data_IF_477853201042
#
_entry.id   IF_477853201042
#
_cell.length_a   1.000
_cell.length_b   1.000
_cell.length_c   1.000
_cell.angle_alpha   90.00
_cell.angle_beta   90.00
_cell.angle_gamma   90.00
#
_symmetry.space_group_name_H-M   'P 1'
#
loop_
_entity.id
_entity.type
_entity.pdbx_description
1 polymer ?
#
# COMPACT_ATOMS: atom_id res chain seq x y z
N UNK A 1 17.03 35.73 27.10
CA UNK A 1 17.09 34.16 28.63
C UNK A 1 15.52 33.58 27.50
N UNK A 2 15.79 32.86 26.53
CA UNK A 2 14.38 32.47 26.72
C UNK A 2 14.07 31.06 27.38
N UNK A 3 13.27 31.55 27.99
CA UNK A 3 12.69 30.32 29.64
C UNK A 3 12.36 29.10 28.96
N UNK A 4 13.44 28.30 28.84
CA UNK A 4 12.41 26.64 28.33
C UNK A 4 11.56 26.31 29.44
N UNK A 5 10.23 25.97 28.98
CA UNK A 5 9.18 26.07 29.56
C UNK A 5 9.67 24.09 29.14
N UNK A 6 9.37 23.72 30.55
CA UNK A 6 9.59 21.91 30.60
C UNK A 6 8.65 21.43 29.88
N UNK A 7 9.34 20.77 28.87
CA UNK A 7 9.04 19.38 27.82
C UNK A 7 7.80 18.94 29.13
N UNK A 8 6.22 18.68 28.86
CA UNK A 8 5.48 17.86 29.13
C UNK A 8 5.37 16.81 29.01
N UNK A 9 5.59 15.42 29.89
CA UNK A 9 5.52 14.47 29.88
C UNK A 9 4.41 13.58 28.99
N UNK A 10 4.59 12.67 28.79
CA UNK A 10 3.61 11.75 27.63
C UNK A 10 2.46 11.71 28.50
N UNK A 11 2.64 11.42 30.11
CA UNK A 11 1.96 10.97 30.97
C UNK A 11 0.77 12.14 31.47
N UNK A 12 1.65 13.54 31.72
CA UNK A 12 1.29 14.60 31.75
C UNK A 12 -0.20 14.75 30.62
N UNK A 13 0.72 14.99 29.48
CA UNK A 13 -0.40 15.00 27.72
C UNK A 13 -1.68 14.59 27.72
N UNK A 14 -1.44 12.70 28.28
CA UNK A 14 -2.66 12.30 28.25
C UNK A 14 -4.05 12.25 29.17
N UNK A 15 -3.13 12.96 30.34
CA UNK A 15 -4.06 13.41 31.90
C UNK A 15 -4.55 14.48 31.25
N UNK A 16 -3.82 15.68 30.62
CA UNK A 16 -4.36 16.23 30.32
C UNK A 16 -5.32 16.14 29.53
N UNK A 17 -5.61 15.90 28.16
CA UNK A 17 -6.04 15.42 27.07
C UNK A 17 -7.68 14.80 27.79
N UNK A 18 -7.37 13.59 28.65
CA UNK A 18 -8.60 12.77 29.52
C UNK A 18 -9.39 14.00 29.99
N UNK A 19 -8.98 14.92 30.59
CA UNK A 19 -9.25 15.85 31.77
C UNK A 19 -10.43 16.70 30.96
N UNK A 20 -9.92 17.21 29.37
CA UNK A 20 -10.32 17.85 28.47
C UNK A 20 -11.61 17.28 28.09
N UNK A 21 -11.29 16.05 27.53
CA UNK A 21 -12.24 15.30 27.07
C UNK A 21 -13.89 15.00 28.00
N UNK A 22 -13.33 14.45 29.20
CA UNK A 22 -14.22 14.05 29.67
C UNK A 22 -15.26 15.48 30.71
N UNK A 23 -14.18 16.77 31.00
CA UNK A 23 -15.07 17.69 31.09
C UNK A 23 -16.04 18.39 29.55
N UNK A 24 -15.32 17.92 28.74
CA UNK A 24 -15.90 18.63 27.61
C UNK A 24 -17.40 17.82 27.23
N UNK A 25 -17.26 16.59 27.00
CA UNK A 25 -18.74 15.71 27.03
C UNK A 25 -19.68 16.02 28.43
N UNK A 26 -19.01 15.93 29.67
CA UNK A 26 -20.14 16.75 30.89
C UNK A 26 -20.60 17.98 30.64
N UNK A 27 -19.58 19.32 29.79
CA UNK A 27 -20.31 20.49 29.27
C UNK A 27 -21.48 20.45 28.16
N UNK A 28 -20.97 19.34 27.60
CA UNK A 28 -22.56 19.11 25.91
C UNK A 28 -23.47 18.61 26.67
N UNK A 29 -23.62 17.85 27.48
CA UNK A 29 -24.74 16.83 27.80
C UNK A 29 -25.37 17.30 29.26
N UNK A 30 -24.56 18.80 30.00
CA UNK A 30 -25.44 19.31 30.57
C UNK A 30 -26.29 20.54 30.07
N UNK A 31 -25.62 21.06 28.61
CA UNK A 31 -26.70 21.84 27.97
C UNK A 31 -28.26 21.49 27.59
N UNK A 32 -29.06 22.76 27.78
CA UNK A 32 -30.56 23.29 27.52
C UNK A 32 -30.35 21.99 25.95
N UNK A 33 -31.41 21.98 25.60
CA UNK A 33 -31.93 21.26 24.39
C UNK A 33 -31.69 23.03 23.31
N UNK A 34 -31.93 24.18 23.94
CA UNK A 34 -32.05 25.23 23.17
C UNK A 34 -30.42 26.00 23.22
N UNK A 35 -29.55 25.73 24.33
CA UNK A 35 -28.33 25.96 23.84
C UNK A 35 -27.80 24.69 23.35
N UNK A 36 -27.77 24.05 23.08
CA UNK A 36 -27.15 22.71 22.41
C UNK A 36 -27.24 22.95 21.00
N UNK A 37 -28.56 23.67 20.61
CA UNK A 37 -29.01 23.83 19.10
C UNK A 37 -28.53 24.93 19.00
N UNK A 38 -28.49 26.32 19.00
CA UNK A 38 -27.45 27.07 19.56
C UNK A 38 -26.05 26.89 19.43
N UNK A 39 -25.15 26.21 19.83
CA UNK A 39 -24.24 25.60 20.30
C UNK A 39 -24.02 24.41 18.60
N UNK A 40 -24.57 23.93 18.20
CA UNK A 40 -24.87 23.22 17.20
C UNK A 40 -24.75 24.15 16.03
N UNK A 41 -25.63 25.10 16.25
CA UNK A 41 -25.79 26.32 14.78
C UNK A 41 -24.86 27.01 14.49
N UNK A 42 -23.99 27.35 15.80
CA UNK A 42 -22.45 28.39 15.61
C UNK A 42 -21.56 27.67 14.93
N UNK A 43 -21.06 26.32 15.45
CA UNK A 43 -20.09 25.85 15.44
C UNK A 43 -20.11 24.66 14.28
N UNK A 44 -19.84 24.34 13.40
CA UNK A 44 -19.53 23.68 12.23
C UNK A 44 -19.47 22.53 12.45
N UNK A 45 -18.52 22.28 13.66
CA UNK A 45 -17.92 20.96 14.37
C UNK A 45 -19.28 19.96 15.54
N UNK A 46 -20.20 19.99 15.23
CA UNK A 46 -21.04 19.37 15.65
C UNK A 46 -21.36 18.30 15.49
N UNK A 47 -21.06 17.29 14.62
CA UNK A 47 -21.05 16.15 14.02
C UNK A 47 -20.22 15.11 14.89
N UNK A 48 -19.46 15.67 15.86
CA UNK A 48 -18.57 14.68 16.66
C UNK A 48 -19.60 13.71 18.09
N UNK A 49 -19.48 12.84 17.87
CA UNK A 49 -19.68 11.89 18.93
C UNK A 49 -19.40 11.34 19.52
N UNK A 50 -19.39 10.55 20.95
CA UNK A 50 -19.07 9.03 20.96
C UNK A 50 -20.22 8.21 21.99
N UNK A 51 -20.13 6.88 21.56
CA UNK A 51 -21.12 6.36 22.48
C UNK A 51 -21.10 6.45 23.50
N UNK A 52 -22.86 6.25 23.39
CA UNK A 52 -22.71 6.41 25.34
C UNK A 52 -22.80 5.42 26.58
N UNK A 53 -21.85 5.28 27.42
CA UNK A 53 -21.81 4.81 28.01
C UNK A 53 -22.76 3.21 28.70
N UNK A 54 -24.06 2.98 28.27
CA UNK A 54 -24.61 2.40 28.19
C UNK A 54 -24.91 2.07 27.00
N UNK A 55 -24.35 1.75 26.27
CA UNK A 55 -24.15 1.54 24.71
C UNK A 55 -25.81 1.67 23.89
N UNK A 56 -26.23 2.25 24.46
CA UNK A 56 -27.51 2.91 23.86
C UNK A 56 -27.45 4.69 23.35
N UNK A 57 -27.37 4.86 22.08
CA UNK A 57 -27.24 6.17 21.89
C UNK A 57 -26.15 6.45 21.29
N UNK A 58 -26.32 7.99 21.51
CA UNK A 58 -24.52 8.72 21.05
C UNK A 58 -24.77 9.91 22.06
N UNK A 59 -23.37 10.51 22.39
CA UNK A 59 -22.98 11.13 23.26
C UNK A 59 -22.16 12.60 22.36
N UNK A 60 -22.71 13.79 22.71
CA UNK A 60 -22.13 14.65 21.99
C UNK A 60 -20.80 14.80 22.51
N UNK A 61 -19.26 15.20 22.10
CA UNK A 61 -18.59 15.25 22.58
C UNK A 61 -17.30 16.97 22.23
N UNK A 62 -17.96 16.87 21.02
CA UNK A 62 -17.58 17.68 19.99
C UNK A 62 -15.81 17.54 19.52
N UNK A 63 -15.51 18.15 18.41
CA UNK A 63 -14.33 18.00 17.59
C UNK A 63 -13.19 17.76 18.03
N UNK A 64 -12.86 18.62 19.10
CA UNK A 64 -11.30 18.71 20.23
C UNK A 64 -11.34 17.23 20.60
N UNK A 65 -12.40 17.41 21.81
CA UNK A 65 -12.22 15.91 22.43
C UNK A 65 -12.35 14.75 21.58
N UNK A 66 -12.87 14.73 20.38
CA UNK A 66 -13.21 13.62 19.40
C UNK A 66 -11.38 13.47 19.19
N UNK A 67 -10.69 14.38 18.30
CA UNK A 67 -9.50 14.31 17.91
C UNK A 67 -8.61 14.14 19.04
N UNK A 68 -8.56 14.75 20.60
CA UNK A 68 -7.85 14.23 21.76
C UNK A 68 -7.78 12.66 21.74
N UNK A 69 -9.14 12.09 22.20
CA UNK A 69 -9.03 10.56 21.94
C UNK A 69 -8.00 9.90 20.78
N UNK A 70 -8.27 10.53 19.84
CA UNK A 70 -7.31 9.73 18.61
C UNK A 70 -5.60 10.57 18.73
N UNK A 71 -5.66 11.44 18.97
CA UNK A 71 -4.01 11.50 19.67
C UNK A 71 -3.83 10.68 20.92
N UNK A 72 -4.48 10.70 21.88
CA UNK A 72 -4.41 10.19 23.32
C UNK A 72 -3.93 8.78 22.72
N UNK A 73 -4.73 7.73 21.99
CA UNK A 73 -4.50 6.66 20.85
C UNK A 73 -3.32 6.30 20.34
N UNK A 74 -3.09 7.23 19.51
CA UNK A 74 -1.86 7.35 19.08
C UNK A 74 -0.40 7.40 19.46
N UNK A 75 -0.45 8.40 20.20
CA UNK A 75 1.05 8.61 21.52
C UNK A 75 1.07 7.27 21.86
N UNK A 76 0.43 6.94 22.45
CA UNK A 76 0.06 5.22 23.69
C UNK A 76 0.39 4.38 23.10
N UNK A 77 -0.33 4.09 21.60
CA UNK A 77 0.47 3.09 20.48
C UNK A 77 1.86 2.74 19.92
N UNK A 78 2.02 3.95 19.53
CA UNK A 78 3.86 4.18 19.39
C UNK A 78 4.33 3.97 20.82
N UNK A 79 4.37 3.91 21.63
CA UNK A 79 5.30 3.35 23.02
C UNK A 79 5.08 1.74 23.31
N UNK A 80 4.03 1.26 22.62
CA UNK A 80 4.07 -0.40 22.48
C UNK A 80 4.86 -0.49 21.50
N UNK A 81 5.77 -0.16 20.88
CA UNK A 81 6.70 -0.25 19.87
C UNK A 81 5.91 -0.85 18.53
N UNK A 82 6.31 -2.54 18.33
CA UNK A 82 5.91 -3.40 17.48
C UNK A 82 4.42 -3.01 16.94
N UNK A 83 3.59 -3.13 18.11
CA UNK A 83 2.25 -3.60 18.05
C UNK A 83 1.41 -2.10 17.11
N UNK A 84 2.23 -1.16 17.18
CA UNK A 84 2.03 0.07 16.28
C UNK A 84 1.66 -0.06 14.82
N UNK A 85 2.54 -1.09 14.37
CA UNK A 85 2.41 -1.25 12.92
C UNK A 85 1.59 -2.81 12.91
N UNK A 86 0.65 -3.33 14.17
CA UNK A 86 0.06 -4.78 14.02
C UNK A 86 -1.07 -4.19 14.39
N UNK A 87 -2.10 -3.54 14.51
CA UNK A 87 -2.69 -2.94 15.58
C UNK A 87 -3.63 -1.59 14.18
N UNK A 88 -4.97 -1.94 14.38
CA UNK A 88 -5.75 -0.38 13.34
C UNK A 88 -5.79 0.39 14.22
N UNK A 89 -5.25 1.72 13.99
CA UNK A 89 -5.53 2.55 14.90
C UNK A 89 -6.84 3.28 15.26
N UNK A 90 -7.46 2.70 14.20
CA UNK A 90 -9.71 3.17 14.70
C UNK A 90 -9.87 2.38 15.74
N UNK A 91 -9.45 1.27 15.53
CA UNK A 91 -9.75 0.16 16.22
C UNK A 91 -9.04 0.08 18.04
N UNK A 92 -7.74 0.45 17.92
CA UNK A 92 -7.33 0.56 19.63
C UNK A 92 -8.35 1.97 20.06
N UNK A 93 -8.54 3.46 18.76
CA UNK A 93 -9.01 4.28 19.25
C UNK A 93 -10.24 3.95 19.86
N UNK A 94 -11.32 2.76 19.52
CA UNK A 94 -12.59 2.60 20.04
C UNK A 94 -12.43 2.18 21.06
N UNK A 95 -11.45 0.98 21.44
CA UNK A 95 -11.14 0.34 22.80
C UNK A 95 -10.67 1.23 24.09
N UNK A 96 -10.04 2.53 23.44
CA UNK A 96 -9.54 3.49 24.45
C UNK A 96 -11.13 4.38 24.95
N UNK A 97 -11.71 4.73 23.94
CA UNK A 97 -13.23 5.45 24.34
C UNK A 97 -14.49 4.47 24.83
N UNK A 98 -13.75 3.42 24.01
CA UNK A 98 -14.95 2.74 25.58
C UNK A 98 -14.25 2.22 26.69
N UNK A 99 -12.82 1.97 27.05
CA UNK A 99 -12.56 2.21 28.76
C UNK A 99 -12.81 3.55 29.32
N UNK A 100 -12.41 4.84 28.67
CA UNK A 100 -12.68 6.41 28.97
C UNK A 100 -14.24 6.13 29.59
N UNK A 101 -15.01 5.48 28.73
CA UNK A 101 -16.33 5.85 29.15
C UNK A 101 -17.16 5.24 30.22
N UNK A 102 -16.39 3.99 30.23
CA UNK A 102 -16.35 3.33 31.50
C UNK A 102 -16.03 3.62 32.97
N UNK A 103 -14.55 3.92 32.91
CA UNK A 103 -13.74 4.66 34.49
C UNK A 103 -14.19 5.45 34.45
N UNK A 104 -14.62 6.66 33.34
CA UNK A 104 -13.98 7.98 33.94
C UNK A 104 -16.08 8.54 34.03
N UNK A 105 -17.26 8.34 33.13
CA UNK A 105 -18.43 8.80 32.81
C UNK A 105 -19.12 8.53 33.68
N UNK A 106 -19.19 6.59 33.33
CA UNK A 106 -20.05 5.26 34.02
C UNK A 106 -19.88 5.44 35.55
N UNK A 107 -18.14 5.29 35.92
CA UNK A 107 -17.51 5.20 37.14
C UNK A 107 -17.40 5.94 38.11
N UNK A 108 -17.16 7.48 37.31
CA UNK A 108 -17.18 9.06 37.94
C UNK A 108 -15.57 8.91 38.66
N UNK A 109 -14.70 7.72 37.92
CA UNK A 109 -13.20 7.64 39.14
C UNK A 109 -12.77 9.19 38.64
N UNK A 110 -11.69 9.61 39.07
CA UNK A 110 -10.88 11.13 39.56
C UNK A 110 -9.83 10.67 38.44
N UNK A 111 -9.79 11.50 37.18
CA UNK A 111 -8.67 11.39 36.34
C UNK A 111 -7.34 12.02 36.53
N UNK A 112 -6.56 10.69 36.70
CA UNK A 112 -5.13 10.95 37.42
C UNK A 112 -4.65 9.64 37.00
N UNK A 113 -2.81 10.15 36.72
CA UNK A 113 -1.88 8.84 36.15
C UNK A 113 -2.04 7.62 36.85
N UNK A 114 -2.47 7.08 37.31
CA UNK A 114 -2.62 5.50 38.25
C UNK A 114 -3.84 5.53 36.66
N UNK A 115 -5.43 5.76 37.08
CA UNK A 115 -6.38 5.27 36.28
C UNK A 115 -5.90 5.55 34.76
N UNK A 116 -5.51 6.46 34.14
CA UNK A 116 -5.24 6.99 32.95
C UNK A 116 -4.22 5.86 32.15
N UNK A 117 -2.89 5.54 33.07
CA UNK A 117 -2.45 4.21 32.30
C UNK A 117 -3.29 2.91 33.05
N UNK A 118 -3.97 2.63 33.23
CA UNK A 118 -5.13 1.89 33.61
C UNK A 118 -5.99 1.41 32.38
N UNK A 119 -6.25 2.51 32.10
CA UNK A 119 -7.45 2.90 30.60
C UNK A 119 -6.68 2.47 29.34
N UNK A 120 -5.53 2.64 29.50
CA UNK A 120 -4.48 2.21 28.47
C UNK A 120 -3.99 1.39 28.22
N UNK A 121 -3.72 0.66 29.45
CA UNK A 121 -3.61 -0.51 29.29
C UNK A 121 -4.72 -1.71 28.85
N UNK A 122 -5.83 -1.58 29.75
CA UNK A 122 -7.14 -2.27 29.53
C UNK A 122 -7.69 -2.25 27.96
N UNK A 123 -7.21 -1.37 26.93
CA UNK A 123 -7.60 -0.76 26.09
C UNK A 123 -6.90 -2.20 25.12
N UNK A 124 -5.34 -1.79 25.52
CA UNK A 124 -4.30 -2.74 24.43
C UNK A 124 -4.64 -4.52 24.78
N UNK A 125 -4.36 -4.23 26.09
CA UNK A 125 -5.49 -5.98 26.07
C UNK A 125 -6.56 -6.44 26.12
N UNK A 126 -7.25 -5.56 25.52
CA UNK A 126 -8.37 -6.05 24.76
C UNK A 126 -8.49 -6.18 22.94
N UNK A 127 -7.23 -5.25 22.42
CA UNK A 127 -7.20 -5.32 21.41
C UNK A 127 -6.23 -6.38 21.17
N UNK A 128 -4.93 -6.64 21.77
CA UNK A 128 -4.19 -7.77 21.20
C UNK A 128 -4.96 -9.00 22.08
N UNK A 129 -5.57 -9.59 22.07
CA UNK A 129 -6.49 -10.87 22.50
C UNK A 129 -7.46 -11.13 20.30
N UNK A 130 -6.93 -9.73 19.59
CA UNK A 130 -7.29 -10.06 18.25
C UNK A 130 -6.57 -9.54 17.19
N UNK A 131 -4.97 -10.35 17.88
CA UNK A 131 -3.48 -10.37 17.29
C UNK A 131 -3.60 -11.88 17.14
N UNK A 132 -3.68 -12.20 15.84
CA UNK A 132 -3.23 -13.83 15.57
C UNK A 132 -3.08 -13.92 14.01
N UNK A 133 -2.63 -14.75 13.37
CA UNK A 133 -1.96 -15.30 12.07
C UNK A 133 -3.82 -15.53 11.07
N UNK A 134 -3.62 -14.70 9.99
CA UNK A 134 -4.94 -14.63 9.15
C UNK A 134 -4.04 -14.84 7.89
N UNK A 135 -5.14 -15.79 7.32
CA UNK A 135 -5.05 -16.35 5.82
C UNK A 135 -6.37 -15.43 5.20
N UNK A 136 -5.68 -15.10 3.90
CA UNK A 136 -6.52 -14.27 2.97
C UNK A 136 -6.72 -15.21 1.66
N UNK A 137 -7.87 -15.05 1.28
CA UNK A 137 -8.38 -14.81 -0.09
C UNK A 137 -8.14 -13.91 -1.15
N UNK A 138 -7.88 -13.41 -1.84
CA UNK A 138 -7.94 -12.12 -2.36
C UNK A 138 -8.06 -12.65 -4.06
N UNK A 139 -9.42 -12.67 -4.48
CA UNK A 139 -9.70 -12.84 -5.92
C UNK A 139 -8.69 -11.86 -6.99
N UNK A 140 -8.10 -12.41 -7.68
CA UNK A 140 -7.27 -11.68 -8.50
C UNK A 140 -7.03 -12.42 -10.29
N UNK A 141 -6.88 -11.62 -11.20
CA UNK A 141 -6.68 -11.91 -12.20
C UNK A 141 -5.41 -11.75 -12.92
N UNK A 142 -4.80 -13.05 -13.47
CA UNK A 142 -3.40 -12.88 -14.08
C UNK A 142 -3.60 -13.80 -15.62
N UNK A 143 -3.34 -14.54 -15.71
CA UNK A 143 -3.85 -14.99 -16.93
C UNK A 143 -5.18 -15.90 -17.26
N UNK A 144 -5.93 -16.44 -17.97
CA UNK A 144 -7.36 -17.12 -18.15
C UNK A 144 -7.04 -18.39 -18.67
N UNK A 145 -5.60 -18.75 -19.14
CA UNK A 145 -5.69 -20.13 -18.64
C UNK A 145 -5.29 -20.87 -17.20
N UNK A 146 -5.82 -21.97 -17.19
CA UNK A 146 -5.60 -22.40 -16.05
C UNK A 146 -4.00 -23.14 -15.82
N UNK A 147 -3.13 -23.55 -17.30
CA UNK A 147 -2.13 -23.95 -16.95
C UNK A 147 -0.88 -22.96 -16.15
N UNK A 148 -0.40 -23.01 -15.43
CA UNK A 148 -0.23 -23.96 -14.10
C UNK A 148 -1.36 -24.26 -13.13
N UNK A 149 -1.81 -25.28 -12.97
CA UNK A 149 -2.79 -25.09 -12.18
C UNK A 149 -3.00 -24.09 -10.52
N UNK A 150 -1.64 -24.10 -10.12
CA UNK A 150 -1.59 -23.67 -9.00
C UNK A 150 -0.02 -23.07 -9.17
N UNK A 151 0.71 -22.08 -8.65
CA UNK A 151 2.22 -21.18 -8.48
C UNK A 151 2.28 -20.49 -7.75
N UNK A 152 3.25 -20.02 -7.56
CA UNK A 152 3.94 -19.30 -6.00
C UNK A 152 4.94 -18.29 -6.44
N UNK A 153 4.42 -17.23 -5.84
CA UNK A 153 5.19 -15.80 -6.07
C UNK A 153 5.51 -15.74 -4.68
N UNK A 154 6.69 -15.63 -4.37
CA UNK A 154 7.20 -15.43 -3.12
C UNK A 154 6.19 -16.53 -1.70
N UNK A 155 5.50 -15.53 -0.58
CA UNK A 155 4.83 -15.65 0.21
C UNK A 155 2.79 -15.89 -0.38
N UNK A 156 3.13 -16.04 -1.91
CA UNK A 156 1.33 -15.79 -2.32
C UNK A 156 1.64 -17.22 -2.79
N UNK A 157 0.33 -17.57 -2.59
CA UNK A 157 0.33 -18.90 -3.83
C UNK A 157 -1.07 -18.42 -4.76
N UNK A 158 -1.18 -18.88 -5.96
CA UNK A 158 -2.01 -18.39 -6.80
C UNK A 158 -3.02 -19.83 -7.38
N UNK A 159 -4.05 -19.69 -6.88
CA UNK A 159 -4.94 -21.02 -7.03
C UNK A 159 -6.16 -20.82 -8.36
N UNK A 160 -5.85 -21.68 -9.02
CA UNK A 160 -7.76 -21.36 -9.59
C UNK A 160 -9.03 -21.15 -8.98
N UNK A 161 -9.50 -20.44 -9.35
CA UNK A 161 -10.91 -20.50 -8.74
C UNK A 161 -11.95 -21.22 -8.54
N UNK A 162 -12.08 -21.87 -9.79
CA UNK A 162 -12.89 -22.79 -9.52
C UNK A 162 -12.26 -24.45 -8.77
N UNK A 163 -11.14 -24.60 -8.80
CA UNK A 163 -10.34 -25.63 -7.94
C UNK A 163 -10.60 -25.24 -6.34
N UNK A 164 -10.38 -23.59 -6.06
CA UNK A 164 -10.20 -22.96 -4.75
C UNK A 164 -12.07 -23.18 -4.04
N UNK A 165 -13.18 -22.66 -5.00
CA UNK A 165 -14.31 -23.13 -4.01
C UNK A 165 -14.80 -24.25 -4.34
N UNK A 166 -14.59 -24.84 -4.58
CA UNK A 166 -14.46 -26.56 -4.96
C UNK A 166 -14.01 -27.09 -3.65
N UNK A 167 -12.81 -26.96 -3.63
CA UNK A 167 -12.14 -27.63 -2.41
C UNK A 167 -12.41 -27.09 -0.75
N UNK A 168 -13.06 -25.94 -1.23
CA UNK A 168 -13.16 -24.84 0.34
C UNK A 168 -14.51 -25.06 0.54
N UNK A 169 -15.60 -25.65 -0.38
CA UNK A 169 -16.87 -24.63 -0.58
C UNK A 169 -17.77 -25.59 1.01
N UNK A 170 -17.50 -26.10 1.53
CA UNK A 170 -17.83 -26.85 3.10
C UNK A 170 -17.34 -25.49 4.26
N UNK A 171 -16.00 -25.07 4.10
CA UNK A 171 -15.29 -24.26 5.00
C UNK A 171 -16.25 -23.11 4.89
N UNK A 172 -16.40 -22.37 3.96
CA UNK A 172 -16.91 -20.83 3.10
C UNK A 172 -18.50 -20.78 3.78
N UNK A 173 -19.05 -22.15 3.51
CA UNK A 173 -20.50 -21.57 4.10
C UNK A 173 -20.99 -22.10 5.25
N UNK A 174 -19.89 -22.55 6.21
CA UNK A 174 -20.43 -22.61 7.89
C UNK A 174 -20.65 -21.45 8.56
N UNK A 175 -20.34 -20.50 8.61
CA UNK A 175 -21.01 -19.19 9.06
C UNK A 175 -22.46 -18.75 9.20
N UNK A 176 -22.38 -18.96 7.55
CA UNK A 176 -23.49 -17.74 7.28
C UNK A 176 -23.89 -18.50 5.29
N UNK A 177 -24.44 -19.97 5.58
CA UNK A 177 -24.44 -20.25 4.24
C UNK A 177 -25.22 -19.01 3.30
N UNK A 178 -26.54 -18.81 3.38
CA UNK A 178 -27.35 -17.90 2.45
C UNK A 178 -26.33 -16.82 2.14
N UNK A 179 -25.65 -15.78 3.42
CA UNK A 179 -25.12 -15.10 2.60
C UNK A 179 -24.12 -15.18 1.58
N UNK A 180 -23.47 -16.47 1.94
CA UNK A 180 -22.27 -16.89 0.96
C UNK A 180 -22.31 -17.28 -0.51
N UNK A 181 -23.92 -18.18 -0.72
CA UNK A 181 -24.43 -18.67 -1.89
C UNK A 181 -25.01 -17.49 -2.60
N UNK A 182 -25.29 -16.61 -2.10
CA UNK A 182 -25.77 -15.01 -2.79
C UNK A 182 -25.09 -14.25 -3.18
N UNK A 183 -23.76 -14.05 -2.51
CA UNK A 183 -22.79 -12.91 -2.68
C UNK A 183 -21.23 -13.17 -2.66
N UNK A 184 -20.97 -13.96 -1.92
CA UNK A 184 -19.35 -14.28 -2.02
C UNK A 184 -19.19 -14.87 -2.99
N UNK A 185 -20.17 -16.52 -3.05
CA UNK A 185 -19.82 -17.22 -4.51
C UNK A 185 -19.90 -16.48 -5.67
N UNK A 186 -21.05 -16.18 -5.96
CA UNK A 186 -21.12 -15.27 -7.31
C UNK A 186 -19.83 -14.15 -7.26
N UNK A 187 -19.30 -13.43 -6.29
CA UNK A 187 -18.25 -12.42 -6.38
C UNK A 187 -17.15 -12.92 -7.05
N UNK A 188 -16.62 -14.06 -6.22
CA UNK A 188 -15.48 -14.49 -6.40
C UNK A 188 -15.30 -15.33 -8.08
N UNK A 189 -16.64 -16.00 -8.26
CA UNK A 189 -16.71 -16.59 -9.62
C UNK A 189 -16.38 -16.08 -11.09
N UNK A 190 -16.38 -14.61 -10.76
CA UNK A 190 -16.12 -13.37 -11.50
C UNK A 190 -14.05 -13.59 -11.95
N UNK A 191 -13.82 -14.02 -10.96
CA UNK A 191 -12.48 -13.63 -11.16
C UNK A 191 -11.26 -15.78 -11.28
N UNK A 192 -10.88 -15.79 -12.33
CA UNK A 192 -10.17 -17.26 -12.78
C UNK A 192 -9.09 -17.65 -11.38
N UNK A 193 -8.54 -16.38 -10.76
CA UNK A 193 -7.98 -16.85 -9.67
C UNK A 193 -7.98 -16.40 -8.18
N UNK A 194 -7.64 -17.11 -7.45
CA UNK A 194 -7.44 -16.51 -6.20
C UNK A 194 -6.15 -16.62 -5.35
N UNK A 195 -5.57 -15.42 -4.88
CA UNK A 195 -4.30 -15.26 -4.07
C UNK A 195 -4.36 -15.62 -2.59
N UNK A 196 -4.01 -16.70 -2.41
CA UNK A 196 -3.60 -16.97 -1.18
C UNK A 196 -2.07 -16.62 -0.41
N UNK A 197 -2.74 -15.83 0.94
CA UNK A 197 -1.58 -15.60 1.19
C UNK A 197 -1.60 -15.22 3.12
N UNK A 198 -0.94 -16.06 4.06
CA UNK A 198 -0.90 -15.64 5.39
C UNK A 198 -0.38 -14.69 6.18
N UNK A 199 -0.57 -13.78 6.70
CA UNK A 199 -0.09 -12.06 7.43
C UNK A 199 -0.50 -12.68 9.05
N UNK A 200 1.20 -12.72 9.69
CA UNK A 200 1.21 -12.98 11.02
C UNK A 200 1.06 -12.06 12.06
N UNK A 201 0.48 -12.73 13.45
CA UNK A 201 0.05 -11.52 13.99
C UNK A 201 0.07 -9.72 13.97
N UNK A 202 -1.71 -10.27 13.50
CA UNK A 202 -1.98 -8.69 12.92
C UNK A 202 -3.51 -8.72 13.35
N UNK A 203 -4.05 -7.59 13.60
CA UNK A 203 -5.27 -7.56 14.00
C UNK A 203 -6.04 -7.67 12.59
N UNK A 204 -7.04 -7.93 12.24
CA UNK A 204 -8.17 -7.77 10.86
C UNK A 204 -7.86 -7.00 10.00
N UNK A 205 -8.11 -5.99 10.47
CA UNK A 205 -7.71 -4.90 9.21
C UNK A 205 -6.22 -4.64 9.03
N UNK A 206 -5.55 -4.30 9.39
CA UNK A 206 -4.16 -4.19 9.47
C UNK A 206 -3.96 -5.68 8.92
N UNK A 207 -4.18 -6.81 8.39
CA UNK A 207 -3.57 -7.71 8.30
C UNK A 207 -4.58 -7.72 6.90
N UNK A 208 -5.85 -7.63 6.41
CA UNK A 208 -6.38 -7.19 5.16
C UNK A 208 -5.44 -6.59 4.20
N UNK A 209 -5.05 -4.91 4.90
CA UNK A 209 -4.55 -4.51 4.57
C UNK A 209 -3.22 -4.72 4.09
N UNK A 210 -2.26 -5.86 4.48
CA UNK A 210 -0.98 -6.10 4.23
C UNK A 210 -1.32 -7.01 2.88
N UNK A 211 -2.27 -7.86 3.19
CA UNK A 211 -2.45 -8.70 2.48
C UNK A 211 -2.92 -8.64 0.95
N UNK A 212 -3.40 -7.42 0.81
CA UNK A 212 -4.17 -6.43 -0.48
C UNK A 212 -2.02 -6.24 -0.96
N UNK A 213 -1.89 -5.83 -0.18
CA UNK A 213 -0.15 -5.03 -0.53
C UNK A 213 0.52 -6.29 -1.22
N UNK A 214 0.43 -7.15 -0.45
CA UNK A 214 1.19 -8.35 -0.21
C UNK A 214 0.77 -9.13 -1.70
N UNK A 215 0.16 -9.44 -2.23
CA UNK A 215 -1.03 -9.49 -3.30
C UNK A 215 -0.67 -8.65 -4.41
N UNK A 216 -0.67 -7.37 -4.55
CA UNK A 216 -0.81 -6.43 -5.32
C UNK A 216 1.11 -6.55 -5.54
N UNK A 217 2.16 -6.70 -4.34
CA UNK A 217 3.74 -6.60 -5.00
C UNK A 217 4.22 -7.84 -5.31
N UNK A 218 3.03 -9.50 -5.39
CA UNK A 218 3.37 -10.65 -5.99
C UNK A 218 2.77 -10.44 -7.58
N UNK A 219 1.48 -9.47 -7.93
CA UNK A 219 1.14 -9.17 -9.53
C UNK A 219 2.67 -8.26 -10.10
N UNK A 220 2.85 -7.34 -9.35
CA UNK A 220 4.02 -6.40 -9.52
C UNK A 220 5.20 -7.51 -9.75
N UNK A 221 5.36 -8.02 -9.16
CA UNK A 221 6.89 -9.01 -9.15
C UNK A 221 6.64 -9.67 -10.91
N UNK A 222 5.23 -10.49 -10.89
CA UNK A 222 4.93 -11.17 -12.40
C UNK A 222 5.10 -10.28 -13.42
N UNK A 223 4.67 -8.59 -13.74
CA UNK A 223 5.03 -7.46 -14.37
C UNK A 223 6.46 -7.50 -14.47
N UNK A 224 6.60 -7.27 -13.36
CA UNK A 224 8.25 -7.06 -13.67
C UNK A 224 8.94 -8.27 -14.48
N UNK A 225 8.57 -9.43 -13.98
CA UNK A 225 9.26 -10.61 -14.35
C UNK A 225 9.06 -10.91 -15.99
N UNK A 226 7.61 -11.01 -16.39
CA UNK A 226 7.33 -11.15 -17.50
C UNK A 226 7.26 -10.02 -18.22
N UNK A 227 7.03 -9.11 -17.93
CA UNK A 227 6.83 -7.94 -18.92
C UNK A 227 5.71 -7.50 -19.10
N UNK A 228 5.86 -5.27 -19.68
CA UNK A 228 4.31 -5.39 -19.89
C UNK A 228 3.11 -5.51 -20.68
N UNK A 229 3.90 -6.41 -21.66
CA UNK A 229 3.07 -6.66 -22.86
C UNK A 229 2.34 -7.83 -22.85
N UNK A 230 1.94 -8.84 -21.88
CA UNK A 230 0.89 -9.49 -21.14
C UNK A 230 0.40 -9.18 -19.81
N UNK A 231 0.83 -8.65 -19.17
CA UNK A 231 1.00 -8.15 -17.33
C UNK A 231 0.09 -6.74 -17.46
N UNK A 232 -0.06 -5.96 -18.28
CA UNK A 232 -0.95 -4.60 -17.88
C UNK A 232 -2.43 -5.10 -17.21
N UNK A 233 -2.97 -6.15 -17.43
CA UNK A 233 -4.27 -6.40 -16.98
C UNK A 233 -4.29 -7.49 -15.71
N UNK A 234 -2.89 -7.70 -15.32
CA UNK A 234 -3.08 -8.34 -13.84
C UNK A 234 -3.52 -7.22 -13.21
N UNK A 235 -4.32 -7.88 -11.77
CA UNK A 235 -4.85 -7.18 -10.84
C UNK A 235 -6.15 -7.90 -9.63
N UNK A 236 -5.91 -6.97 -8.83
CA UNK A 236 -7.00 -7.50 -7.89
C UNK A 236 -8.44 -7.26 -8.13
N UNK A 237 -9.37 -8.09 -7.82
CA UNK A 237 -10.75 -7.85 -7.70
C UNK A 237 -11.51 -6.45 -7.60
N UNK A 238 -10.76 -6.13 -6.40
CA UNK A 238 -11.06 -4.56 -6.08
C UNK A 238 -10.27 -3.12 -7.08
N UNK A 239 -9.14 -3.40 -7.85
CA UNK A 239 -8.50 -2.31 -8.26
C UNK A 239 -9.30 -1.79 -9.68
N UNK A 240 -9.73 -0.65 -9.41
CA UNK A 240 -10.72 -0.21 -11.15
C UNK A 240 -9.94 -0.41 -12.01
N UNK A 241 -10.68 -0.94 -12.76
CA UNK A 241 -10.51 -1.69 -13.96
C UNK A 241 -11.00 -0.13 -15.38
N UNK A 242 -9.76 -0.10 -16.29
CA UNK A 242 -10.27 0.56 -17.46
C UNK A 242 -11.22 0.05 -18.57
N UNK A 243 -12.39 -0.21 -19.21
CA UNK A 243 -13.77 -0.53 -19.43
C UNK A 243 -12.68 -0.92 -20.62
N UNK A 244 -12.66 -2.64 -20.52
CA UNK A 244 -12.40 -3.36 -21.96
C UNK A 244 -12.95 -3.09 -23.24
N UNK A 245 -14.20 -3.25 -22.70
CA UNK A 245 -15.13 -2.81 -23.89
C UNK A 245 -15.99 -1.36 -23.37
N UNK A 246 -15.87 -0.81 -24.53
CA UNK A 246 -16.40 1.09 -24.74
C UNK A 246 -17.32 1.05 -26.12
N UNK A 247 -18.23 1.68 -26.01
CA UNK A 247 -19.17 2.22 -27.15
C UNK A 247 -19.10 3.68 -27.10
N UNK A 248 -18.63 4.47 -27.70
CA UNK A 248 -18.40 5.68 -28.02
C UNK A 248 -19.73 6.17 -29.22
N UNK A 249 -20.33 6.95 -29.10
CA UNK A 249 -20.98 7.92 -30.30
C UNK A 249 -20.74 9.10 -30.63
N UNK A 250 -20.31 9.52 -32.18
CA UNK A 250 -19.94 10.69 -32.15
C UNK A 250 -21.06 11.05 -33.42
N UNK A 251 -21.46 12.38 -33.14
CA UNK A 251 -22.19 13.31 -34.37
C UNK A 251 -21.07 14.17 -35.10
N UNK A 252 -21.44 13.98 -36.46
CA UNK A 252 -20.22 15.31 -37.10
C UNK A 252 -20.99 16.48 -37.14
N UNK A 253 -20.37 17.29 -38.34
CA UNK A 253 -21.18 18.56 -38.13
C UNK A 253 -22.66 18.56 -39.38
N UNK A 254 -22.58 17.56 -39.75
CA UNK A 254 -23.77 17.24 -40.99
C UNK A 254 -24.68 16.24 -39.81
N UNK A 255 -24.77 16.42 -38.93
CA UNK A 255 -25.85 15.91 -37.52
C UNK A 255 -25.96 13.80 -37.75
N UNK A 256 -24.96 13.29 -38.53
CA UNK A 256 -24.97 11.80 -38.36
C UNK A 256 -24.72 11.20 -37.49
N UNK A 257 -25.54 10.23 -36.64
CA UNK A 257 -24.56 9.51 -35.94
C UNK A 257 -23.66 8.18 -36.61
N UNK A 258 -22.55 8.43 -35.66
CA UNK A 258 -21.09 7.68 -36.14
C UNK A 258 -21.34 6.60 -34.64
N UNK A 259 -20.55 5.26 -34.76
CA UNK A 259 -20.96 4.71 -33.43
C UNK A 259 -19.23 3.85 -33.82
N UNK A 260 -18.27 3.77 -32.51
CA UNK A 260 -17.37 2.77 -32.89
C UNK A 260 -17.65 2.20 -31.57
N UNK A 261 -17.26 0.59 -31.68
CA UNK A 261 -17.83 -0.08 -30.45
C UNK A 261 -15.87 -1.04 -30.23
N UNK A 262 -14.49 -0.58 -29.31
CA UNK A 262 -13.76 -0.78 -29.09
C UNK A 262 -13.74 -2.37 -27.87
N UNK A 263 -13.98 -3.55 -28.36
CA UNK A 263 -13.68 -4.85 -28.00
C UNK A 263 -12.19 -5.22 -27.85
N UNK A 264 -12.06 -4.77 -26.90
CA UNK A 264 -10.13 -5.39 -26.30
C UNK A 264 -10.38 -6.75 -26.29
N UNK A 265 -10.23 -7.62 -26.77
CA UNK A 265 -9.91 -8.96 -26.14
C UNK A 265 -9.62 -9.44 -24.90
N UNK A 266 -10.53 -9.24 -23.84
CA UNK A 266 -10.33 -9.29 -22.11
C UNK A 266 -8.61 -9.97 -21.86
N UNK A 267 -8.17 -11.08 -22.70
CA UNK A 267 -7.92 -12.22 -22.21
C UNK A 267 -6.73 -12.74 -23.12
N UNK A 268 -5.29 -11.73 -22.94
CA UNK A 268 -4.38 -12.82 -23.08
C UNK A 268 -4.05 -13.93 -22.94
N UNK A 269 -4.35 -15.11 -23.58
CA UNK A 269 -3.64 -16.14 -23.28
C UNK A 269 -2.28 -16.45 -22.62
N UNK A 270 -1.71 -17.20 -21.88
CA UNK A 270 -0.37 -17.25 -21.58
C UNK A 270 0.56 -17.88 -22.71
N UNK A 271 1.21 -17.36 -22.80
CA UNK A 271 2.03 -18.24 -23.94
C UNK A 271 2.69 -19.63 -23.32
N UNK A 272 2.82 -20.80 -23.78
CA UNK A 272 2.35 -22.48 -23.16
C UNK A 272 3.68 -22.61 -22.29
N UNK A 273 3.16 -22.69 -21.06
CA UNK A 273 4.81 -23.06 -20.38
C UNK A 273 5.27 -21.97 -20.03
N UNK A 274 4.79 -21.08 -19.94
CA UNK A 274 4.95 -19.79 -19.21
C UNK A 274 5.70 -19.46 -17.70
N UNK A 275 5.39 -20.06 -17.34
CA UNK A 275 5.78 -20.43 -15.35
C UNK A 275 7.27 -21.16 -15.55
N UNK A 276 7.03 -22.60 -16.57
CA UNK A 276 8.37 -23.14 -16.35
C UNK A 276 9.50 -22.38 -16.81
N UNK A 277 8.75 -21.48 -18.15
CA UNK A 277 10.24 -20.22 -18.57
C UNK A 277 10.30 -19.41 -17.27
N UNK A 278 9.40 -18.91 -17.12
CA UNK A 278 10.09 -18.12 -15.75
C UNK A 278 10.91 -18.50 -14.64
N UNK A 279 10.64 -19.57 -14.62
CA UNK A 279 11.39 -20.64 -13.38
C UNK A 279 12.99 -21.27 -14.12
N UNK A 280 13.06 -21.08 -15.17
CA UNK A 280 14.05 -21.72 -15.84
C UNK A 280 15.09 -20.47 -16.45
N UNK A 281 14.62 -19.62 -16.40
CA UNK A 281 15.17 -18.36 -17.02
C UNK A 281 15.19 -16.81 -16.12
N UNK A 282 14.30 -17.16 -15.30
CA UNK A 282 14.39 -15.78 -14.34
C UNK A 282 14.02 -16.47 -12.48
N UNK A 283 14.71 -17.83 -12.37
CA UNK A 283 14.30 -18.42 -11.17
C UNK A 283 15.02 -17.89 -9.79
N UNK A 284 16.36 -17.59 -10.14
CA UNK A 284 17.17 -16.06 -9.19
C UNK A 284 16.49 -15.25 -9.04
N UNK A 285 15.83 -14.52 -9.36
CA UNK A 285 14.73 -13.00 -9.76
C UNK A 285 13.61 -13.79 -8.97
N UNK A 286 13.17 -14.44 -9.51
CA UNK A 286 12.13 -14.87 -8.77
C UNK A 286 12.07 -15.16 -7.18
N UNK A 287 13.15 -15.95 -6.57
CA UNK A 287 13.52 -16.52 -5.32
C UNK A 287 14.17 -15.04 -4.29
N UNK A 288 14.58 -13.93 -5.17
CA UNK A 288 14.88 -12.90 -4.49
C UNK A 288 13.71 -11.55 -4.26
N UNK A 289 13.11 -11.30 -5.54
CA UNK A 289 11.59 -11.06 -5.40
C UNK A 289 10.50 -11.37 -4.34
N UNK A 290 10.64 -12.71 -4.13
CA UNK A 290 9.83 -13.51 -3.39
C UNK A 290 10.49 -13.11 -2.26
N UNK A 291 11.38 -13.47 -1.81
CA UNK A 291 12.00 -13.54 -0.57
C UNK A 291 11.73 -11.46 0.08
N UNK A 292 12.15 -10.67 -0.90
CA UNK A 292 11.43 -9.51 -0.36
C UNK A 292 9.97 -9.09 -0.32
N UNK A 293 8.90 -9.97 -0.81
CA UNK A 293 7.72 -9.81 -0.67
C UNK A 293 7.61 -10.19 0.92
N UNK A 294 7.96 -10.90 1.69
CA UNK A 294 7.71 -11.63 2.86
C UNK A 294 8.31 -9.72 3.97
N UNK A 295 8.82 -9.39 2.87
CA UNK A 295 8.44 -7.91 3.93
C UNK A 295 7.12 -7.19 3.95
N UNK A 296 6.81 -7.44 2.70
CA UNK A 296 5.44 -6.91 3.31
C UNK A 296 4.24 -7.58 3.70
N UNK A 297 4.59 -8.43 4.42
CA UNK A 297 3.45 -9.09 5.32
C UNK A 297 4.27 -8.78 7.20
N UNK A 298 5.24 -8.56 7.11
CA UNK A 298 5.88 -8.39 8.34
C UNK A 298 7.05 -7.26 8.35
N UNK A 299 6.46 -5.77 7.95
CA UNK A 299 7.67 -4.76 8.01
C UNK A 299 8.66 -4.90 9.30
N UNK A 300 8.83 -5.76 10.06
CA UNK A 300 10.09 -5.69 10.98
C UNK A 300 11.05 -6.53 10.70
N UNK A 301 10.97 -7.64 9.82
CA UNK A 301 11.57 -8.26 9.03
C UNK A 301 12.05 -7.36 7.41
N UNK A 302 11.30 -6.40 7.14
CA UNK A 302 11.86 -5.80 6.44
C UNK A 302 13.29 -5.00 6.59
N UNK A 303 14.05 -5.49 5.86
CA UNK A 303 15.48 -4.06 5.90
C UNK A 303 15.13 -2.59 4.70
N UNK A 304 15.88 -2.08 4.97
CA UNK A 304 15.65 -0.50 4.73
C UNK A 304 16.17 -0.81 2.91
N UNK A 305 16.73 -1.17 2.65
CA UNK A 305 16.87 -1.96 0.67
C UNK A 305 15.88 -2.65 0.34
N UNK A 306 15.16 -3.76 1.04
CA UNK A 306 14.08 -4.36 0.45
C UNK A 306 12.70 -3.51 0.26
N UNK A 307 12.89 -2.53 1.72
CA UNK A 307 11.61 -1.55 1.58
C UNK A 307 11.58 -0.71 -0.05
N UNK A 308 13.21 -0.49 -0.30
CA UNK A 308 13.38 0.59 -1.19
C UNK A 308 12.98 -0.36 -2.49
N UNK A 309 13.39 -1.71 -2.83
CA UNK A 309 13.13 -2.51 -4.08
C UNK A 309 11.56 -2.56 -4.16
N UNK A 310 10.54 -3.32 -3.08
CA UNK A 310 9.09 -2.96 -2.82
C UNK A 310 8.26 -1.49 -3.31
N UNK A 311 8.92 -0.43 -2.72
CA UNK A 311 8.12 0.75 -3.05
C UNK A 311 8.58 1.23 -4.64
N UNK A 312 9.82 0.90 -5.03
CA UNK A 312 9.98 0.84 -7.24
C UNK A 312 9.37 -0.34 -7.70
N UNK A 313 9.26 -1.35 -6.96
CA UNK A 313 7.91 -2.40 -8.01
C UNK A 313 7.31 -2.19 -7.59
N UNK A 314 6.77 -1.54 -6.52
CA UNK A 314 4.97 -0.68 -6.93
C UNK A 314 5.23 0.37 -7.78
N UNK A 315 5.71 1.34 -7.79
CA UNK A 315 5.39 1.95 -9.03
C UNK A 315 5.79 1.69 -10.20
N UNK A 316 6.67 0.85 -10.06
CA UNK A 316 6.82 0.36 -11.70
C UNK A 316 5.46 -0.71 -11.82
N UNK A 317 4.82 -1.21 -10.97
CA UNK A 317 3.40 -1.94 -11.21
C UNK A 317 2.71 -0.90 -11.64
N UNK A 318 2.36 0.01 -10.65
CA UNK A 318 1.45 1.13 -11.27
C UNK A 318 1.89 1.90 -12.75
N UNK A 319 3.30 1.88 -13.13
CA UNK A 319 3.55 2.65 -14.72
C UNK A 319 2.87 1.28 -15.18
N UNK A 320 3.22 0.38 -15.16
CA UNK A 320 2.52 -0.57 -16.16
C UNK A 320 0.94 -0.84 -16.78
N UNK A 321 0.60 -0.68 -15.54
CA UNK A 321 -0.95 -0.90 -15.73
C UNK A 321 -1.54 1.16 -16.16
N UNK A 322 -0.61 1.79 -15.34
CA UNK A 322 -1.39 3.24 -16.22
C UNK A 322 -1.72 3.07 -18.08
N UNK A 323 -2.63 4.01 -18.27
CA UNK A 323 -3.26 4.16 -19.50
C UNK A 323 -2.65 5.15 -20.55
N UNK A 324 -2.32 6.36 -19.24
CA UNK A 324 -1.49 7.82 -20.02
C UNK A 324 0.00 7.66 -19.79
N UNK A 325 0.31 7.64 -21.07
CA UNK A 325 2.17 7.56 -21.16
C UNK A 325 2.67 8.76 -20.34
N UNK A 326 1.93 9.92 -19.62
CA UNK A 326 2.54 11.11 -19.15
C UNK A 326 2.67 10.42 -17.61
N UNK A 327 1.54 10.01 -16.84
CA UNK A 327 1.65 9.36 -15.74
C UNK A 327 2.45 8.31 -15.78
N UNK A 328 2.22 7.58 -16.68
CA UNK A 328 3.39 6.32 -16.76
C UNK A 328 5.10 6.51 -16.61
N UNK A 329 5.38 7.40 -17.60
CA UNK A 329 6.37 8.01 -17.48
C UNK A 329 7.09 8.77 -16.01
N UNK A 330 6.23 9.53 -14.95
CA UNK A 330 6.79 9.80 -14.07
C UNK A 330 6.44 8.90 -12.84
N UNK A 331 5.69 8.14 -13.23
CA UNK A 331 5.92 6.47 -12.35
C UNK A 331 6.86 5.68 -12.44
N UNK A 332 7.45 5.50 -13.65
CA UNK A 332 8.48 4.59 -14.20
C UNK A 332 9.71 5.43 -13.14
N UNK A 333 9.69 7.04 -13.42
CA UNK A 333 10.54 7.51 -13.44
C UNK A 333 10.83 7.85 -11.83
N UNK A 334 9.33 7.58 -10.83
CA UNK A 334 9.52 7.43 -9.49
C UNK A 334 10.09 6.07 -9.00
N UNK A 335 9.96 4.70 -9.41
CA UNK A 335 10.59 3.73 -9.46
C UNK A 335 12.45 3.38 -9.48
N UNK A 336 12.56 4.62 -10.22
CA UNK A 336 13.94 4.37 -10.37
C UNK A 336 14.47 5.65 -9.68
N UNK A 337 13.88 6.72 -9.06
CA UNK A 337 14.80 7.76 -8.32
C UNK A 337 14.71 7.18 -6.29
N UNK A 338 13.77 5.82 -6.13
CA UNK A 338 13.50 5.08 -5.26
C UNK A 338 14.73 4.54 -4.83
N UNK A 339 14.75 3.83 -6.34
CA UNK A 339 16.27 2.76 -6.27
C UNK A 339 17.42 3.77 -6.15
N UNK A 340 17.30 4.52 -6.45
CA UNK A 340 18.80 5.17 -7.39
C UNK A 340 18.91 6.60 -5.93
N UNK A 341 18.59 6.61 -5.29
CA UNK A 341 18.81 8.17 -4.77
C UNK A 341 18.90 8.07 -3.25
N UNK A 342 20.01 8.38 -2.53
CA UNK A 342 20.47 7.90 -1.17
C UNK A 342 20.65 9.00 -0.51
N UNK A 343 20.60 10.48 -1.02
CA UNK A 343 20.62 11.64 -0.57
C UNK A 343 20.19 12.68 -1.23
N UNK A 344 19.71 13.79 -0.14
CA UNK A 344 19.27 15.19 -1.13
C UNK A 344 20.77 15.92 -1.46
N UNK A 345 20.55 16.38 -2.84
CA UNK A 345 21.80 16.78 -3.29
C UNK A 345 21.21 17.87 -4.67
N UNK A 346 22.15 19.06 -4.87
CA UNK A 346 21.37 19.73 -5.87
C UNK A 346 21.75 18.88 -7.35
N UNK A 347 22.36 17.86 -7.23
CA UNK A 347 22.64 16.95 -8.27
C UNK A 347 22.06 15.72 -8.30
N UNK A 348 21.24 15.48 -8.20
CA UNK A 348 19.81 14.18 -7.72
C UNK A 348 19.95 13.89 -9.40
N UNK A 349 19.75 14.75 -10.42
CA UNK A 349 19.48 14.31 -11.80
C UNK A 349 20.88 13.28 -12.18
N UNK A 350 21.95 13.81 -12.16
CA UNK A 350 22.84 12.83 -12.46
C UNK A 350 23.51 12.24 -11.56
N UNK A 351 23.08 11.57 -10.38
CA UNK A 351 23.19 10.57 -10.10
C UNK A 351 22.11 9.06 -10.02
N UNK A 352 20.86 9.79 -10.77
CA UNK A 352 19.57 9.10 -10.79
C UNK A 352 20.10 8.60 -12.14
N UNK A 353 20.40 9.29 -13.36
CA UNK A 353 20.65 8.84 -14.71
C UNK A 353 21.92 7.75 -15.15
N UNK A 354 22.81 8.30 -14.10
CA UNK A 354 24.75 7.60 -13.90
C UNK A 354 23.88 6.13 -13.23
N UNK A 355 23.13 5.88 -12.02
CA UNK A 355 23.26 4.84 -11.69
C UNK A 355 21.90 3.47 -11.99
N UNK A 356 20.92 4.33 -12.59
CA UNK A 356 19.85 4.08 -13.72
C UNK A 356 20.39 2.73 -15.05
N UNK A 357 21.88 3.68 -15.09
CA UNK A 357 22.39 3.20 -16.41
C UNK A 357 22.88 2.45 -16.08
N UNK A 358 23.85 2.49 -14.81
CA UNK A 358 24.72 1.28 -14.55
C UNK A 358 23.64 -0.07 -14.06
N UNK A 359 22.81 0.05 -13.70
CA UNK A 359 21.42 -1.06 -13.23
C UNK A 359 20.98 -1.85 -14.37
N UNK A 360 20.79 -0.17 -15.41
CA UNK A 360 20.26 -1.20 -16.73
C UNK A 360 20.80 -1.60 -17.59
N UNK A 361 22.47 -1.40 -17.16
CA UNK A 361 23.77 -1.86 -18.39
C UNK A 361 24.55 -3.22 -17.77
N UNK A 362 23.92 -3.87 -16.65
CA UNK A 362 24.48 -4.75 -16.00
C UNK A 362 24.64 -5.87 -16.81
N UNK A 363 25.86 -6.41 -17.27
CA UNK A 363 26.51 -7.55 -18.07
C UNK A 363 26.26 -6.94 -19.50
N UNK A 364 26.17 -5.79 -19.84
CA UNK A 364 26.69 -5.25 -21.35
C UNK A 364 26.82 -3.98 -21.43
N UNK A 365 28.60 -3.68 -21.10
CA UNK A 365 29.35 -2.38 -20.80
C UNK A 365 28.96 -1.63 -22.18
N UNK A 366 29.22 -2.13 -22.91
CA UNK A 366 28.47 -1.44 -24.51
C UNK A 366 27.38 -0.51 -24.60
N UNK A 367 26.61 -1.18 -23.88
CA UNK A 367 25.00 -0.49 -23.67
C UNK A 367 25.12 1.04 -22.32
N UNK A 368 25.84 0.99 -21.38
CA UNK A 368 26.24 2.17 -20.68
C UNK A 368 25.98 3.54 -21.11
N UNK A 369 26.64 3.80 -22.44
CA UNK A 369 26.28 5.10 -22.76
C UNK A 369 25.27 5.18 -23.34
N UNK A 370 24.68 4.04 -24.11
CA UNK A 370 23.24 4.57 -24.55
C UNK A 370 21.59 4.31 -23.49
N UNK A 371 22.15 3.56 -22.64
CA UNK A 371 21.46 4.08 -20.86
C UNK A 371 21.31 5.00 -20.34
N UNK A 372 22.80 5.97 -20.20
CA UNK A 372 22.90 6.98 -19.51
C UNK A 372 22.05 8.29 -20.70
N UNK A 373 22.19 8.14 -22.02
CA UNK A 373 21.73 9.35 -23.17
C UNK A 373 19.89 9.10 -22.99
N UNK A 374 19.81 7.80 -22.96
CA UNK A 374 18.31 7.39 -22.48
C UNK A 374 17.68 7.97 -21.02
N UNK A 375 18.14 7.54 -20.30
CA UNK A 375 18.30 7.98 -19.11
C UNK A 375 18.19 9.58 -18.45
N UNK A 376 19.16 10.30 -19.00
CA UNK A 376 18.54 11.46 -19.04
C UNK A 376 17.49 12.30 -19.54
N UNK A 377 17.32 11.62 -21.03
CA UNK A 377 16.13 11.78 -21.71
C UNK A 377 14.98 12.28 -21.29
N UNK A 378 14.79 10.66 -20.80
CA UNK A 378 14.03 10.35 -19.64
C UNK A 378 13.41 11.40 -18.23
N UNK A 379 14.44 11.61 -17.65
CA UNK A 379 14.47 12.23 -16.34
C UNK A 379 13.97 13.96 -17.31
N UNK A 380 14.29 14.37 -18.05
CA UNK A 380 14.01 15.90 -19.12
C UNK A 380 12.48 15.59 -19.37
N UNK A 381 11.81 14.46 -19.74
CA UNK A 381 10.74 14.08 -19.90
C UNK A 381 9.83 14.64 -18.74
N UNK A 382 10.44 13.59 -18.07
CA UNK A 382 9.52 13.95 -16.44
C UNK A 382 9.40 15.19 -15.90
N UNK A 383 10.48 15.92 -15.82
CA UNK A 383 10.91 17.39 -15.65
C UNK A 383 9.55 18.31 -16.51
N UNK A 384 9.79 17.95 -17.19
CA UNK A 384 9.13 19.15 -18.58
C UNK A 384 7.39 18.84 -18.06
N UNK A 385 7.05 17.46 -17.99
CA UNK A 385 5.83 17.14 -17.68
C UNK A 385 5.47 17.94 -16.34
N UNK A 386 6.22 17.66 -15.39
CA UNK A 386 5.71 18.69 -13.93
C UNK A 386 5.63 20.29 -14.13
N UNK A 387 6.66 21.10 -14.92
CA UNK A 387 6.80 22.23 -15.31
C UNK A 387 5.10 21.95 -16.40
N UNK A 388 4.68 21.67 -16.91
CA UNK A 388 3.75 22.22 -18.03
C UNK A 388 4.67 22.27 -19.37
N UNK A 389 5.76 21.90 -19.35
CA UNK A 389 6.50 22.30 -20.93
C UNK A 389 6.17 21.66 -21.58
N UNK A 390 5.64 20.36 -21.64
CA UNK A 390 5.10 19.32 -22.16
C UNK A 390 3.59 18.80 -22.21
N UNK A 391 2.68 19.20 -23.12
CA UNK A 391 1.30 18.69 -22.62
C UNK A 391 1.45 16.43 -22.31
N UNK A 392 0.32 16.61 -21.21
CA UNK A 392 0.38 14.88 -21.23
C UNK A 392 -0.56 14.41 -22.10
N UNK A 393 -1.09 15.11 -23.11
CA UNK A 393 -1.48 14.60 -24.08
C UNK A 393 -0.09 14.11 -25.41
N UNK A 394 0.73 14.77 -25.60
CA UNK A 394 2.00 14.82 -26.53
C UNK A 394 2.04 13.02 -26.76
N UNK A 395 1.90 12.81 -28.30
CA UNK A 395 1.92 11.79 -29.42
C UNK A 395 3.40 11.66 -28.93
N UNK A 396 4.49 11.83 -28.71
CA UNK A 396 6.03 11.34 -28.30
C UNK A 396 5.96 10.59 -27.25
N UNK A 397 4.96 10.70 -26.74
CA UNK A 397 5.53 10.06 -25.01
C UNK A 397 4.85 8.45 -24.90
N UNK A 398 4.25 7.79 -25.92
CA UNK A 398 3.83 6.82 -26.35
C UNK A 398 5.15 6.00 -26.67
N UNK A 399 6.16 6.81 -27.22
CA UNK A 399 7.17 6.02 -28.13
C UNK A 399 8.24 5.90 -27.09
N UNK A 400 8.09 6.98 -26.19
CA UNK A 400 9.07 7.12 -24.49
C UNK A 400 8.49 6.47 -23.57
N UNK A 401 7.50 6.01 -23.32
CA UNK A 401 6.84 5.55 -22.39
C UNK A 401 7.18 3.80 -22.68
N UNK A 402 7.64 3.19 -23.24
CA UNK A 402 8.24 1.90 -24.19
C UNK A 402 9.72 1.57 -23.61
N UNK A 403 10.41 3.16 -23.69
CA UNK A 403 11.72 2.83 -23.43
C UNK A 403 12.04 2.85 -21.90
N UNK A 404 11.15 3.74 -21.68
CA UNK A 404 11.45 4.04 -19.82
C UNK A 404 11.23 2.68 -19.52
N UNK A 405 9.78 2.26 -19.87
CA UNK A 405 9.33 0.85 -19.45
C UNK A 405 10.89 -0.18 -19.43
N UNK A 406 11.26 -0.43 -20.30
CA UNK A 406 12.39 -1.07 -20.37
C UNK A 406 13.80 -1.06 -19.69
N UNK A 407 14.20 0.32 -19.80
CA UNK A 407 15.25 0.99 -18.58
C UNK A 407 14.65 0.40 -17.09
N UNK A 408 13.98 0.88 -16.60
CA UNK A 408 12.86 0.83 -15.18
C UNK A 408 12.85 -0.70 -14.84
N UNK A 409 12.77 -1.76 -15.61
CA UNK A 409 12.66 -3.34 -15.65
C UNK A 409 13.84 -3.63 -15.31
N UNK A 410 14.60 -3.37 -16.52
CA UNK A 410 16.08 -3.80 -16.51
C UNK A 410 16.74 -3.42 -14.83
N UNK A 411 16.76 -2.18 -14.27
CA UNK A 411 17.24 -1.27 -13.50
C UNK A 411 16.67 -1.92 -12.05
N UNK A 412 15.74 -2.56 -12.43
CA UNK A 412 14.87 -2.83 -10.81
C UNK A 412 15.41 -4.29 -10.88
N UNK A 413 15.55 -5.60 -11.81
CA UNK A 413 16.05 -6.44 -12.04
C UNK A 413 17.92 -6.60 -11.51
N UNK A 414 18.12 -5.89 -11.90
CA UNK A 414 19.65 -5.87 -11.59
C UNK A 414 20.09 -5.09 -10.12
N UNK A 415 18.80 -4.69 -10.01
CA UNK A 415 18.70 -3.60 -8.79
C UNK A 415 18.50 -3.96 -7.36
N UNK A 416 17.66 -5.46 -7.45
CA UNK A 416 17.18 -6.19 -6.44
C UNK A 416 18.55 -6.90 -6.21
N UNK A 417 19.44 -7.51 -7.23
CA UNK A 417 20.52 -8.62 -7.22
C UNK A 417 21.23 -8.11 -6.61
N UNK A 418 21.63 -6.99 -6.94
CA UNK A 418 22.62 -5.69 -6.10
C UNK A 418 22.39 -5.53 -4.68
N UNK A 419 21.11 -5.33 -4.21
CA UNK A 419 20.89 -4.95 -2.92
C UNK A 419 21.30 -6.21 -2.23
N UNK A 420 20.77 -7.04 -2.60
CA UNK A 420 20.73 -8.74 -1.71
C UNK A 420 22.08 -9.04 -1.63
N UNK A 421 23.16 -9.06 -2.87
CA UNK A 421 24.80 -8.98 -2.76
C UNK A 421 25.29 -7.85 -1.31
N UNK A 422 24.57 -6.62 -1.39
CA UNK A 422 25.05 -5.68 -0.39
C UNK A 422 24.95 -6.45 0.99
N UNK A 423 22.97 -6.86 1.13
CA UNK A 423 22.85 -6.99 1.97
C UNK A 423 22.97 -8.74 3.05
N UNK A 424 24.14 -9.59 1.86
CA UNK A 424 24.33 -10.68 2.18
C UNK A 424 26.03 -10.63 3.31
N UNK A 425 26.79 -9.43 2.82
CA UNK A 425 27.47 -8.76 3.43
C UNK A 425 27.77 -7.99 4.65
N UNK A 426 26.44 -6.85 4.68
CA UNK A 426 26.09 -6.23 5.67
C UNK A 426 24.17 -6.40 5.71
N UNK A 427 23.98 -7.24 6.83
CA UNK A 427 22.77 -7.53 7.12
C UNK A 427 22.04 -6.24 7.78
N UNK A 428 20.71 -5.81 7.17
CA UNK A 428 20.17 -4.63 7.51
C UNK A 428 20.64 -3.24 7.00
N UNK A 429 21.41 -3.42 5.72
CA UNK A 429 22.44 -2.13 5.43
C UNK A 429 21.02 -0.87 5.06
N UNK A 430 22.07 0.20 5.32
CA UNK A 430 21.45 1.78 5.76
C UNK A 430 21.82 2.41 4.22
N UNK A 431 21.03 3.28 4.05
CA UNK A 431 21.11 4.22 3.29
C UNK A 431 22.61 4.93 2.71
N UNK A 432 23.59 4.73 3.76
CA UNK A 432 24.67 5.23 4.35
C UNK A 432 25.67 4.15 3.35
N UNK A 433 25.37 2.69 3.22
CA UNK A 433 26.09 1.18 2.91
C UNK A 433 25.82 1.31 0.91
N UNK A 434 24.20 1.91 1.02
CA UNK A 434 23.86 1.25 -0.91
C UNK A 434 24.78 2.49 -1.33
N UNK A 435 24.77 4.11 -0.65
CA UNK A 435 25.87 4.72 -1.13
C UNK A 435 27.16 4.69 -1.65
N UNK A 436 27.55 3.84 -0.24
CA UNK A 436 29.20 3.73 -0.38
C UNK A 436 29.09 2.29 -1.97
N UNK A 437 28.01 1.64 -1.73
CA UNK A 437 28.14 0.17 -3.17
C UNK A 437 27.90 0.84 -3.74
N UNK A 438 27.47 2.32 -4.32
CA UNK A 438 27.14 2.66 -5.70
C UNK A 438 28.71 3.31 -6.28
N UNK A 439 29.19 3.96 -4.75
CA UNK A 439 30.10 4.75 -5.08
C UNK A 439 31.06 3.94 -6.22
N UNK A 440 31.41 2.86 -5.31
CA UNK A 440 32.30 1.28 -5.85
C UNK A 440 31.96 1.22 -7.17
N UNK A 441 30.64 0.80 -7.35
CA UNK A 441 30.13 0.21 -8.81
C UNK A 441 30.46 1.31 -9.65
N UNK A 442 29.72 2.56 -9.52
CA UNK A 442 30.53 4.08 -10.13
C UNK A 442 32.03 3.88 -10.59
N UNK A 443 32.76 3.17 -9.83
CA UNK A 443 34.10 3.60 -10.13
C UNK A 443 35.15 2.44 -10.67
N UNK A 444 34.19 1.29 -10.71
CA UNK A 444 34.08 -0.25 -11.62
C UNK A 444 34.14 0.65 -13.43
N UNK A 445 33.31 1.37 -13.40
CA UNK A 445 33.02 1.10 -14.98
C UNK A 445 33.39 2.76 -15.44
#
# INVERSE_FOLDING_TARGET
>A
MAINEPQMTIAQQNIRDITFVVSEVHRLSAMSAHDLRTFMRRDQNWGYHIPHPEESGLLPCGKEAYFKIGEISKRYLVTQGDLDQRIDQDRFRKAVTKELLSRFLKEERQVNERQVARMLAAAIKTVKKRIYDLTHFVPCVVFLDKIPDQFEIGPVRFIWMKDFLKDNSEMITSRDPELVRRDVIPYYSRFPWVAQTTVPQCDEPTSALRASATVEGALDALRLLIGNSYTARFRQAHTPVALSESASLRQDNSGRIGFSINREWQDRHAPDGWFERLNQQGGWYLALVGNALTGLQDPQKTSHLTQRFLDSLNWYGQGVRELNSASAIVKYVAALERMTITKKSSTITNILTRRAALLSSVGNQDQYSESHILAKKIYDYRSKLMHGSISPSSKELSAIRLKVCTLTRLALLAGIDFFSAIETTIPRATSADLEKAYTQLEMSH
#
